data_IF_663176644972
#
_entry.id   IF_663176644972
#
_cell.length_a   1.000
_cell.length_b   1.000
_cell.length_c   1.000
_cell.angle_alpha   90.00
_cell.angle_beta   90.00
_cell.angle_gamma   90.00
#
_symmetry.space_group_name_H-M   'P 1'
#
loop_
_entity.id
_entity.type
_entity.pdbx_description
1 polymer ?
#
# COMPACT_ATOMS: atom_id res chain seq x y z
N UNK A 1 21.20 19.24 11.20
CA UNK A 1 19.90 18.91 11.57
C UNK A 1 20.04 17.09 11.78
N UNK A 2 19.46 17.17 13.08
CA UNK A 2 19.60 15.67 13.87
C UNK A 2 17.61 14.71 13.37
N UNK A 3 17.95 13.42 12.55
CA UNK A 3 16.75 13.10 12.41
C UNK A 3 15.95 11.97 13.44
N UNK A 4 14.76 12.65 13.83
CA UNK A 4 14.27 11.70 14.87
C UNK A 4 13.31 10.90 13.76
N UNK A 5 13.39 9.48 14.72
CA UNK A 5 12.88 8.47 14.01
C UNK A 5 11.87 8.39 12.94
N UNK A 6 10.61 9.01 13.46
CA UNK A 6 9.26 9.34 12.46
C UNK A 6 10.16 10.35 11.20
N UNK A 7 11.09 10.89 10.90
CA UNK A 7 11.78 11.52 10.31
C UNK A 7 12.70 10.38 8.86
N UNK A 8 13.54 9.70 10.02
CA UNK A 8 13.59 8.51 9.14
C UNK A 8 12.99 7.40 8.39
N UNK A 9 11.77 7.44 9.27
CA UNK A 9 10.95 6.52 8.63
C UNK A 9 10.33 6.90 7.28
N UNK A 10 9.80 8.47 7.24
CA UNK A 10 9.18 9.22 6.12
C UNK A 10 10.51 9.02 5.15
N UNK A 11 11.66 8.60 5.25
CA UNK A 11 12.66 8.90 4.06
C UNK A 11 12.61 7.84 3.37
N UNK A 12 12.55 6.80 4.35
CA UNK A 12 12.35 5.44 4.12
C UNK A 12 11.27 5.02 3.34
N UNK A 13 10.42 5.87 3.25
CA UNK A 13 9.04 5.39 2.40
C UNK A 13 9.04 6.75 1.50
N UNK A 14 9.93 7.21 1.29
CA UNK A 14 9.70 8.11 0.37
C UNK A 14 10.79 7.46 -1.20
N UNK A 15 12.07 6.69 -0.16
CA UNK A 15 12.96 5.84 -1.11
C UNK A 15 12.17 4.63 -2.00
N UNK A 16 11.28 4.14 -0.93
CA UNK A 16 10.30 2.89 -0.97
C UNK A 16 9.52 3.37 -2.10
N UNK A 17 8.75 4.19 -1.97
CA UNK A 17 7.94 4.57 -3.39
C UNK A 17 8.75 5.26 -4.37
N UNK A 18 9.98 5.39 -4.15
CA UNK A 18 10.41 5.88 -5.69
C UNK A 18 11.71 4.70 -6.42
N UNK A 19 11.71 3.94 -5.94
CA UNK A 19 12.36 2.23 -6.37
C UNK A 19 11.24 1.76 -6.76
N UNK A 20 10.03 2.15 -6.13
CA UNK A 20 9.15 1.39 -7.15
C UNK A 20 8.79 1.78 -8.27
N UNK A 21 8.59 2.99 -8.46
CA UNK A 21 8.44 3.98 -9.52
C UNK A 21 9.03 3.89 -10.70
N UNK A 22 10.65 4.05 -10.04
CA UNK A 22 11.57 3.00 -11.04
C UNK A 22 11.44 2.30 -11.87
N UNK A 23 11.07 1.15 -11.08
CA UNK A 23 10.55 -0.71 -11.76
C UNK A 23 9.86 -0.48 -12.41
N UNK A 24 8.99 1.11 -12.52
CA UNK A 24 7.93 0.85 -13.12
C UNK A 24 6.36 0.09 -12.60
N UNK A 25 6.78 -0.61 -11.43
CA UNK A 25 5.36 -1.04 -10.19
C UNK A 25 4.56 0.27 -9.87
N UNK A 26 3.19 -0.39 -10.07
CA UNK A 26 2.13 0.67 -9.46
C UNK A 26 2.01 0.10 -7.88
N UNK A 27 1.93 0.95 -7.02
CA UNK A 27 2.18 1.26 -5.47
C UNK A 27 1.08 1.93 -4.96
N UNK A 28 0.48 1.58 -3.89
CA UNK A 28 -0.34 2.43 -3.04
C UNK A 28 -0.18 2.32 -2.11
N UNK A 29 -0.21 3.60 -1.03
CA UNK A 29 0.22 3.97 0.39
C UNK A 29 -0.90 3.47 1.33
N UNK A 30 -1.18 2.42 1.83
CA UNK A 30 -2.07 1.72 2.57
C UNK A 30 -2.50 2.73 3.68
N UNK A 31 -1.08 3.27 4.57
CA UNK A 31 -1.22 4.28 5.53
C UNK A 31 -2.51 5.33 4.86
N UNK A 32 -2.76 5.89 3.52
CA UNK A 32 -3.40 7.00 2.94
C UNK A 32 -4.56 6.47 1.93
N UNK A 33 -3.94 5.31 1.80
CA UNK A 33 -5.63 5.13 0.37
C UNK A 33 -6.16 3.78 0.74
N UNK A 34 -6.31 3.22 2.27
CA UNK A 34 -7.05 1.85 2.24
C UNK A 34 -8.34 2.36 2.39
N UNK A 35 -8.74 3.57 2.98
CA UNK A 35 -10.11 3.54 2.75
C UNK A 35 -10.84 3.62 1.15
N UNK A 36 -10.01 4.33 0.21
CA UNK A 36 -10.11 3.87 -1.16
C UNK A 36 -10.56 2.54 -1.38
N UNK A 37 -10.18 1.83 -0.83
CA UNK A 37 -10.07 0.02 -0.86
C UNK A 37 -11.50 -0.17 -0.48
N UNK A 38 -11.69 -0.20 0.98
CA UNK A 38 -12.64 -0.02 1.58
C UNK A 38 -14.17 0.67 0.59
N UNK A 39 -14.09 1.68 0.50
CA UNK A 39 -15.04 2.26 -0.52
C UNK A 39 -15.35 1.87 -2.25
N UNK A 40 -14.16 1.22 -2.97
CA UNK A 40 -14.82 0.69 -3.80
C UNK A 40 -14.99 -0.73 -3.68
N UNK A 41 -14.93 -1.83 -2.59
CA UNK A 41 -16.03 -2.75 -2.09
C UNK A 41 -17.74 -2.61 -1.76
N UNK A 42 -17.32 -1.49 -1.44
CA UNK A 42 -18.92 -1.15 -0.61
C UNK A 42 -19.79 -0.83 -1.92
N UNK A 43 -19.03 -0.03 -2.76
CA UNK A 43 -19.48 0.43 -4.07
C UNK A 43 -19.66 -0.51 -4.83
N UNK A 44 -19.13 -1.56 -4.89
CA UNK A 44 -19.18 -2.62 -5.91
C UNK A 44 -20.25 -3.75 -5.14
N UNK A 45 -20.47 -3.46 -4.12
CA UNK A 45 -21.46 -4.74 -3.34
C UNK A 45 -23.06 -3.48 -3.32
N UNK A 46 -22.80 -2.25 -3.60
CA UNK A 46 -24.61 -1.41 -3.60
C UNK A 46 -24.66 -1.87 -5.28
N UNK A 47 -23.84 -1.56 -6.13
CA UNK A 47 -24.34 -2.05 -7.88
C UNK A 47 -24.74 -3.01 -7.80
N UNK A 48 -24.15 -4.24 -7.32
CA UNK A 48 -24.70 -5.27 -7.42
C UNK A 48 -26.20 -5.48 -6.55
N UNK A 49 -26.52 -4.71 -5.65
CA UNK A 49 -27.55 -5.24 -4.98
C UNK A 49 -28.66 -3.94 -5.82
N UNK A 50 -28.17 -3.05 -6.10
CA UNK A 50 -29.05 -1.83 -7.13
C UNK A 50 -29.63 -2.79 -8.54
N UNK A 51 -28.59 -3.89 -9.02
CA UNK A 51 -28.43 -4.62 -10.29
C UNK A 51 -28.42 -5.89 -10.42
N UNK A 52 -28.59 -6.89 -9.92
CA UNK A 52 -28.54 -7.85 -9.63
C UNK A 52 -28.72 -8.70 -11.10
N UNK A 53 -28.64 -8.16 -12.38
CA UNK A 53 -28.86 -8.83 -13.84
C UNK A 53 -27.82 -9.66 -13.99
N UNK A 54 -26.31 -9.46 -13.44
CA UNK A 54 -25.05 -9.84 -13.93
C UNK A 54 -24.20 -10.43 -12.29
N UNK A 55 -23.52 -11.21 -12.50
CA UNK A 55 -22.88 -11.70 -11.46
C UNK A 55 -21.49 -11.01 -10.72
N UNK A 56 -22.16 -10.59 -9.80
CA UNK A 56 -20.72 -10.14 -8.63
C UNK A 56 -19.31 -9.98 -9.13
N UNK A 57 -19.10 -11.33 -9.67
CA UNK A 57 -17.67 -11.65 -10.53
C UNK A 57 -17.57 -10.37 -12.02
N UNK A 58 -18.69 -10.29 -11.96
CA UNK A 58 -18.45 -9.29 -13.81
C UNK A 58 -18.60 -7.88 -12.87
N UNK A 59 -19.01 -7.40 -11.92
CA UNK A 59 -19.00 -6.43 -11.38
C UNK A 59 -17.30 -6.05 -11.08
N UNK A 60 -17.16 -7.18 -10.22
CA UNK A 60 -15.38 -6.50 -10.10
C UNK A 60 -14.73 -6.79 -11.29
N UNK A 61 -14.69 -7.74 -12.34
CA UNK A 61 -13.91 -7.67 -13.44
C UNK A 61 -14.21 -6.16 -14.61
N UNK A 62 -15.12 -5.72 -13.96
CA UNK A 62 -15.37 -4.69 -15.14
C UNK A 62 -15.18 -3.21 -14.46
N UNK A 63 -14.75 -3.69 -13.05
CA UNK A 63 -14.73 -2.59 -12.07
C UNK A 63 -13.49 -1.25 -12.83
N UNK A 64 -14.26 -0.03 -12.61
CA UNK A 64 -12.97 1.10 -12.64
C UNK A 64 -12.10 0.74 -11.54
N UNK A 65 -12.33 0.41 -10.40
CA UNK A 65 -11.42 0.19 -9.06
C UNK A 65 -10.49 -1.40 -9.38
N UNK A 66 -10.48 -1.81 -10.45
CA UNK A 66 -9.48 -3.41 -10.44
C UNK A 66 -8.32 -2.56 -10.37
N UNK A 67 -7.51 -1.78 -11.01
CA UNK A 67 -6.50 -1.10 -10.83
C UNK A 67 -5.93 -1.04 -9.64
N UNK A 68 -6.52 -0.93 -8.50
CA UNK A 68 -6.34 -0.31 -7.25
C UNK A 68 -5.96 -1.76 -6.64
N UNK A 69 -7.32 -3.14 -6.33
CA UNK A 69 -7.55 -3.84 -5.62
C UNK A 69 -6.62 -5.33 -6.46
N UNK A 70 -7.04 -4.88 -7.77
CA UNK A 70 -6.13 -6.40 -8.75
C UNK A 70 -7.30 -7.71 -8.85
N UNK A 71 -8.70 -8.22 -8.13
CA UNK A 71 -8.88 -8.75 -7.90
C UNK A 71 -9.60 -9.41 -8.99
N UNK A 72 -10.26 -10.53 -9.42
CA UNK A 72 -10.48 -10.67 -10.49
C UNK A 72 -12.38 -11.48 -10.56
N UNK A 73 -12.63 -12.14 -9.07
CA UNK A 73 -13.08 -12.25 -8.27
C UNK A 73 -13.90 -11.75 -7.18
N UNK A 74 -15.57 -12.00 -6.93
CA UNK A 74 -15.60 -11.18 -5.58
C UNK A 74 -15.22 -11.82 -4.34
N UNK A 75 -15.31 -13.47 -4.30
CA UNK A 75 -14.40 -13.86 -3.06
C UNK A 75 -13.19 -13.28 -2.98
N UNK A 76 -12.32 -12.99 -3.84
CA UNK A 76 -11.02 -13.03 -3.88
C UNK A 76 -10.70 -11.35 -3.10
N UNK A 77 -11.84 -10.65 -3.80
CA UNK A 77 -12.02 -8.92 -3.39
C UNK A 77 -12.73 -9.15 -1.96
N UNK A 78 -13.18 -9.63 -1.05
CA UNK A 78 -14.00 -10.13 -0.19
C UNK A 78 -13.01 -10.36 0.42
N UNK A 79 -12.01 -11.35 0.58
CA UNK A 79 -11.05 -12.06 1.57
C UNK A 79 -9.63 -11.27 1.32
N UNK A 80 -9.58 -10.17 0.18
CA UNK A 80 -8.90 -9.17 0.09
C UNK A 80 -8.84 -7.73 1.38
N UNK A 81 -10.06 -7.35 1.18
CA UNK A 81 -10.51 -6.28 2.08
C UNK A 81 -10.39 -6.85 3.45
N UNK A 82 -10.82 -8.00 4.02
CA UNK A 82 -11.40 -8.72 5.10
C UNK A 82 -9.72 -8.54 6.12
N UNK A 83 -8.68 -9.59 4.55
CA UNK A 83 -7.32 -9.27 5.33
C UNK A 83 -7.23 -7.71 5.61
N UNK A 84 -7.29 -6.93 4.49
CA UNK A 84 -6.82 -5.19 4.62
C UNK A 84 -7.36 -4.82 6.36
N UNK A 85 -8.52 -4.85 6.39
CA UNK A 85 -9.55 -4.83 7.77
C UNK A 85 -8.66 -5.47 8.99
N UNK A 86 -7.76 -6.17 8.92
CA UNK A 86 -7.33 -7.00 10.04
C UNK A 86 -5.69 -6.78 10.30
N UNK A 87 -5.09 -6.51 8.98
CA UNK A 87 -3.80 -6.27 8.83
C UNK A 87 -3.00 -5.09 8.11
N UNK A 88 -4.12 -4.38 7.81
CA UNK A 88 -3.50 -2.97 6.87
C UNK A 88 -2.43 -2.42 7.45
N UNK A 89 -2.51 -1.88 8.31
CA UNK A 89 -1.50 -0.79 9.82
C UNK A 89 -0.37 -1.53 9.65
N UNK A 90 0.09 -2.97 10.16
CA UNK A 90 1.16 -3.75 9.90
C UNK A 90 1.68 -3.65 8.58
N UNK A 91 1.61 -2.72 7.54
CA UNK A 91 2.35 -2.57 6.07
C UNK A 91 2.01 -1.18 5.72
N UNK A 92 2.97 -0.89 5.05
CA UNK A 92 3.33 0.75 4.04
C UNK A 92 2.76 0.71 3.02
N UNK A 93 2.94 -0.67 2.54
CA UNK A 93 2.19 -0.13 0.81
C UNK A 93 1.81 -1.27 0.25
N UNK A 94 0.94 -1.51 -0.43
CA UNK A 94 0.42 -2.48 -1.26
C UNK A 94 1.10 -2.23 -2.64
N UNK A 95 1.58 -3.18 -3.59
CA UNK A 95 2.58 -2.82 -4.54
C UNK A 95 2.21 -4.44 -5.30
N UNK A 96 2.19 -3.81 -6.69
CA UNK A 96 1.93 -4.69 -8.02
C UNK A 96 3.14 -4.91 -9.42
N UNK A 97 3.36 -6.02 -9.46
CA UNK A 97 3.98 -5.44 -10.91
C UNK A 97 3.65 -6.69 -11.95
N UNK A 98 2.66 -5.50 -11.91
CA UNK A 98 1.20 -6.15 -13.23
C UNK A 98 0.84 -7.65 -12.96
N UNK A 99 1.80 -8.57 -12.42
CA UNK A 99 0.83 -10.05 -11.96
C UNK A 99 0.52 -10.00 -10.71
N UNK A 100 1.53 -10.07 -9.46
CA UNK A 100 0.95 -10.41 -8.70
C UNK A 100 1.37 -8.91 -7.56
N UNK A 101 0.23 -9.31 -6.55
CA UNK A 101 0.02 -8.34 -5.10
C UNK A 101 1.25 -8.68 -4.12
N UNK A 102 1.83 -7.71 -3.79
CA UNK A 102 2.72 -7.86 -2.97
C UNK A 102 2.66 -6.71 -1.64
N UNK A 103 2.74 -6.79 -0.74
CA UNK A 103 3.32 -6.13 0.70
C UNK A 103 4.80 -5.49 1.01
N UNK A 104 4.81 -4.45 1.11
CA UNK A 104 5.94 -4.33 1.63
C UNK A 104 5.71 -3.28 3.06
N UNK A 105 6.51 -3.89 3.98
CA UNK A 105 6.89 -3.25 4.99
C UNK A 105 8.83 -1.98 4.60
N UNK A 106 8.17 -0.89 5.16
CA UNK A 106 9.20 -0.15 5.28
C UNK A 106 10.07 0.54 6.33
N UNK A 107 11.53 0.45 6.69
CA UNK A 107 11.83 0.09 7.85
C UNK A 107 13.56 1.27 7.55
N UNK A 108 14.40 1.25 8.68
CA UNK A 108 15.45 1.91 8.55
C UNK A 108 16.09 1.26 9.47
N UNK A 109 15.84 0.60 10.26
CA UNK A 109 16.37 -0.57 10.90
C UNK A 109 16.92 -2.21 10.81
N UNK A 110 15.52 -2.28 9.93
CA UNK A 110 15.29 -3.64 9.47
C UNK A 110 14.56 -4.26 10.65
N UNK A 111 13.64 -4.24 11.85
CA UNK A 111 13.26 -4.85 12.37
C UNK A 111 11.89 -5.24 12.43
N UNK A 112 11.25 -6.05 12.44
CA UNK A 112 10.18 -6.73 12.41
C UNK A 112 9.55 -7.30 13.30
N UNK A 113 8.07 -6.25 14.29
CA UNK A 113 7.40 -6.28 14.82
C UNK A 113 6.39 -7.99 15.19
N UNK A 114 6.41 -8.22 16.32
CA UNK A 114 5.29 -9.68 16.09
C UNK A 114 4.19 -9.31 15.57
N UNK A 115 3.35 -8.38 15.18
CA UNK A 115 2.14 -7.77 14.49
C UNK A 115 2.55 -8.13 13.06
N UNK A 116 3.79 -7.42 12.79
CA UNK A 116 4.24 -7.75 11.71
C UNK A 116 4.56 -8.95 11.10
N UNK A 117 5.10 -9.95 12.03
CA UNK A 117 5.22 -11.23 11.72
C UNK A 117 3.97 -11.85 11.64
N UNK A 118 2.89 -12.01 12.40
CA UNK A 118 1.68 -12.58 12.05
C UNK A 118 1.23 -12.12 10.70
N UNK A 119 1.11 -10.46 10.63
CA UNK A 119 0.59 -9.69 9.30
C UNK A 119 1.20 -10.56 7.59
N UNK A 120 2.49 -11.08 7.90
CA UNK A 120 3.33 -11.61 6.96
C UNK A 120 2.92 -13.05 6.38
N UNK A 121 2.76 -13.79 8.10
CA UNK A 121 1.87 -15.02 7.29
C UNK A 121 0.83 -15.14 7.03
N UNK A 122 -0.09 -14.43 7.03
CA UNK A 122 -1.64 -14.37 6.78
C UNK A 122 -1.39 -13.64 5.28
N UNK A 123 -0.50 -12.68 5.13
CA UNK A 123 -0.10 -12.16 3.53
C UNK A 123 0.28 -13.48 2.61
N UNK A 124 1.35 -14.14 3.36
CA UNK A 124 1.94 -15.47 2.27
C UNK A 124 0.36 -16.79 2.41
N UNK A 125 -0.54 -16.64 2.64
CA UNK A 125 -2.11 -17.69 3.06
C UNK A 125 -2.78 -16.93 1.54
N UNK A 126 -2.68 -16.00 1.63
CA UNK A 126 -3.14 -15.23 0.85
C UNK A 126 -2.34 -15.13 -0.85
N UNK A 127 -1.53 -15.59 -1.05
CA UNK A 127 -0.53 -16.14 -1.94
C UNK A 127 0.02 -14.23 -1.97
N UNK A 128 0.00 -13.40 -1.14
CA UNK A 128 0.79 -12.53 -1.49
C UNK A 128 1.93 -12.01 -0.87
N UNK A 129 3.31 -11.74 -2.03
CA UNK A 129 4.64 -11.56 -1.50
C UNK A 129 4.55 -10.37 -0.49
N UNK A 130 5.57 -10.58 0.91
CA UNK A 130 6.24 -9.32 1.24
C UNK A 130 7.18 -9.38 1.73
N UNK A 131 7.44 -8.02 1.33
CA UNK A 131 9.08 -7.61 1.33
C UNK A 131 9.32 -6.24 2.73
N UNK A 132 10.79 -6.69 2.72
CA UNK A 132 10.94 -5.57 3.73
C UNK A 132 11.88 -4.11 3.18
N UNK A 133 11.45 -3.32 2.86
CA UNK A 133 12.12 -2.38 2.51
C UNK A 133 13.09 -1.83 3.58
N UNK A 134 14.15 -2.16 3.86
CA UNK A 134 15.44 -1.53 4.58
C UNK A 134 16.68 -0.60 3.61
N UNK A 135 16.47 1.16 3.99
CA UNK A 135 17.35 2.07 3.89
C UNK A 135 17.38 2.48 4.87
N UNK A 136 19.07 2.70 4.69
CA UNK A 136 20.06 3.24 6.62
C UNK A 136 20.09 4.61 5.85
N UNK A 137 19.33 5.61 6.74
CA UNK A 137 18.87 7.23 7.03
C UNK A 137 20.41 7.59 7.80
N UNK A 138 21.14 7.97 7.47
CA UNK A 138 22.21 8.89 8.53
C UNK A 138 21.02 9.16 9.81
N UNK A 139 22.18 9.66 10.58
CA UNK A 139 21.58 10.31 11.92
C UNK A 139 21.12 12.08 11.82
N UNK A 140 22.36 12.49 11.16
CA UNK A 140 22.33 14.13 10.18
C UNK A 140 22.45 13.96 9.18
N UNK A 141 21.50 15.04 8.80
CA UNK A 141 21.71 15.86 7.02
C UNK A 141 21.62 17.08 7.02
N UNK A 142 22.53 17.85 6.43
CA UNK A 142 22.51 18.98 6.29
C UNK A 142 21.94 19.58 5.17
N UNK A 143 20.94 20.71 5.57
CA UNK A 143 20.38 21.76 3.75
C UNK A 143 20.99 23.38 4.14
N UNK A 144 20.61 23.57 3.10
CA UNK A 144 20.43 25.24 2.97
C UNK A 144 19.33 25.85 2.71
N UNK A 145 19.03 26.81 3.19
CA UNK A 145 17.82 27.44 2.99
C UNK A 145 18.09 28.74 2.37
N UNK A 146 17.67 29.04 1.02
CA UNK A 146 17.82 30.42 0.40
C UNK A 146 16.55 31.06 0.12
N UNK A 147 17.23 31.95 0.72
CA UNK A 147 15.21 33.10 0.43
C UNK A 147 15.23 33.66 -0.50
N UNK A 148 14.62 33.86 -1.87
CA UNK A 148 14.47 34.65 -2.86
C UNK A 148 13.82 35.83 -2.76
N UNK A 149 14.17 36.68 -2.44
CA UNK A 149 13.36 37.83 -2.08
C UNK A 149 12.19 38.31 -3.62
N UNK A 150 11.08 38.70 -3.83
CA UNK A 150 10.45 39.12 -4.86
C UNK A 150 10.75 40.69 -4.84
N UNK A 151 11.66 41.21 -5.91
CA UNK A 151 11.76 42.24 -6.57
C UNK A 151 10.39 43.64 -6.50
N UNK A 152 10.62 44.24 -5.92
CA UNK A 152 9.70 45.56 -6.53
C UNK A 152 8.95 45.80 -8.10
#
# INVERSE_FOLDING_TARGET
>A
MKLEINDKEAIVEILAARYFADQGWKWISLRRDVDRIYKSFEELEDQYNAYPYMSKDWYVENSASKNIHLCAKWDELKTFVDFLRAYSEDFDFLVSNNDRKMFCIATSDGQITDTQKRAITEARNLRCNVFVFKANVPDEMDFELLQVGGGY
#
